data_IF_890633432831
#
_entry.id   IF_890633432831
#
_cell.length_a   1.000
_cell.length_b   1.000
_cell.length_c   1.000
_cell.angle_alpha   90.00
_cell.angle_beta   90.00
_cell.angle_gamma   90.00
#
_symmetry.space_group_name_H-M   'P 1'
#
loop_
_entity.id
_entity.type
_entity.pdbx_description
1 polymer ?
#
# COMPACT_ATOMS: atom_id res chain seq x y z
N UNK A 1 1.23 17.96 32.21
CA UNK A 1 2.04 17.19 31.22
C UNK A 1 1.05 16.66 29.81
N UNK A 2 0.96 17.27 28.46
CA UNK A 2 0.33 17.00 27.21
C UNK A 2 0.80 15.46 27.33
N UNK A 3 0.11 13.89 27.45
CA UNK A 3 0.82 13.00 26.59
C UNK A 3 0.98 12.93 25.33
N UNK A 4 2.49 12.89 25.22
CA UNK A 4 2.78 13.35 23.56
C UNK A 4 2.54 11.96 22.55
N UNK A 5 1.72 12.55 22.15
CA UNK A 5 0.68 11.46 21.12
C UNK A 5 1.31 10.59 20.40
N UNK A 6 0.73 8.78 20.26
CA UNK A 6 1.58 8.30 19.84
C UNK A 6 1.71 8.36 18.19
N UNK A 7 3.47 8.31 17.96
CA UNK A 7 3.23 8.33 16.25
C UNK A 7 2.66 7.48 15.79
N UNK A 8 1.73 7.31 14.63
CA UNK A 8 1.22 6.36 14.28
C UNK A 8 1.89 6.54 12.21
N UNK A 9 2.73 5.32 11.93
CA UNK A 9 2.95 5.32 11.07
C UNK A 9 2.40 4.56 9.73
N UNK A 10 2.24 4.97 8.47
CA UNK A 10 1.57 3.79 7.26
C UNK A 10 2.81 4.11 6.54
N UNK A 11 3.06 2.99 5.93
CA UNK A 11 4.28 2.70 5.17
C UNK A 11 3.73 1.66 4.03
N UNK A 12 3.73 2.06 2.62
CA UNK A 12 3.22 1.40 1.55
C UNK A 12 4.45 1.21 0.80
N UNK A 13 4.87 0.17 -0.04
CA UNK A 13 5.73 -0.57 -1.01
C UNK A 13 6.86 -0.36 -0.69
N UNK A 14 8.02 -0.31 -1.62
CA UNK A 14 9.55 -0.98 -1.45
C UNK A 14 9.24 -2.92 -1.01
N UNK A 15 8.24 -3.18 -1.73
CA UNK A 15 7.56 -5.16 -1.53
C UNK A 15 8.80 -5.61 -3.19
N UNK A 16 9.14 -6.60 -2.78
CA UNK A 16 9.06 -7.14 -4.06
C UNK A 16 8.35 -8.92 -4.25
N UNK A 17 7.92 -9.58 -5.41
CA UNK A 17 7.74 -10.79 -5.50
C UNK A 17 8.71 -11.44 -6.37
N UNK A 18 9.41 -11.70 -6.03
CA UNK A 18 10.76 -11.99 -6.30
C UNK A 18 10.28 -13.68 -7.56
N UNK A 19 10.18 -13.86 -9.08
CA UNK A 19 10.23 -15.28 -9.35
C UNK A 19 11.48 -15.76 -9.89
N UNK A 20 12.19 -16.68 -9.28
CA UNK A 20 13.27 -17.46 -10.03
C UNK A 20 13.12 -17.83 -11.15
N UNK A 21 13.78 -18.92 -12.07
CA UNK A 21 13.67 -19.29 -13.09
C UNK A 21 12.21 -20.08 -13.29
N UNK A 22 11.57 -19.53 -14.39
CA UNK A 22 10.37 -20.17 -15.15
C UNK A 22 10.62 -21.22 -16.00
N UNK A 23 9.95 -22.31 -15.66
CA UNK A 23 10.14 -23.52 -16.78
C UNK A 23 9.01 -23.55 -17.39
N UNK A 24 8.89 -24.01 -18.98
CA UNK A 24 7.76 -24.33 -19.26
C UNK A 24 7.82 -26.23 -20.01
N UNK A 25 7.21 -26.88 -19.42
CA UNK A 25 7.80 -28.48 -19.79
C UNK A 25 6.83 -29.01 -20.35
N UNK A 26 5.23 -28.20 -20.44
CA UNK A 26 3.90 -28.52 -21.72
C UNK A 26 3.40 -27.68 -21.87
N UNK A 27 2.49 -27.30 -22.52
CA UNK A 27 1.54 -26.27 -22.52
C UNK A 27 0.44 -25.98 -21.26
N UNK A 28 0.46 -27.10 -20.40
CA UNK A 28 -0.24 -27.15 -18.97
C UNK A 28 0.67 -27.03 -17.71
N UNK A 29 2.17 -26.78 -18.03
CA UNK A 29 2.77 -26.69 -16.85
C UNK A 29 4.43 -25.82 -17.16
N UNK A 30 4.01 -24.39 -16.08
CA UNK A 30 5.02 -23.48 -16.62
C UNK A 30 5.42 -22.87 -14.80
N UNK A 31 6.14 -23.75 -14.35
CA UNK A 31 6.15 -23.77 -13.01
C UNK A 31 7.17 -22.49 -12.77
N UNK A 32 6.94 -21.43 -11.60
CA UNK A 32 8.05 -20.96 -11.88
C UNK A 32 9.38 -21.07 -10.15
N UNK A 33 10.22 -21.29 -10.21
CA UNK A 33 11.49 -21.96 -8.79
C UNK A 33 11.12 -20.82 -8.03
N UNK A 34 11.48 -20.72 -6.59
CA UNK A 34 12.49 -20.10 -6.24
C UNK A 34 11.44 -18.68 -5.81
N UNK A 35 10.09 -19.15 -5.56
CA UNK A 35 9.11 -17.85 -5.65
C UNK A 35 9.52 -17.34 -3.99
N UNK A 36 9.88 -15.93 -3.94
CA UNK A 36 9.95 -15.31 -2.60
C UNK A 36 9.34 -14.02 -2.67
N UNK A 37 9.03 -13.55 -1.02
CA UNK A 37 8.63 -12.00 -1.30
C UNK A 37 9.69 -11.42 -0.44
N UNK A 38 10.10 -10.47 -0.71
CA UNK A 38 10.90 -9.58 -0.28
C UNK A 38 10.28 -8.34 0.01
N UNK A 39 10.85 -8.13 1.61
CA UNK A 39 10.11 -6.51 1.58
C UNK A 39 11.53 -5.76 2.08
N UNK A 40 11.52 -4.94 0.87
CA UNK A 40 13.20 -4.16 0.71
C UNK A 40 13.12 -2.92 2.01
N UNK A 41 11.90 -2.66 2.54
CA UNK A 41 12.11 -1.84 3.33
C UNK A 41 11.91 -2.13 4.84
N UNK A 42 12.97 -3.62 4.98
CA UNK A 42 12.75 -3.85 6.63
C UNK A 42 13.82 -3.17 7.39
N UNK A 43 14.88 -2.78 6.79
CA UNK A 43 16.08 -1.92 7.57
C UNK A 43 15.16 -0.10 8.26
N UNK A 44 14.69 0.31 6.80
CA UNK A 44 13.69 1.55 7.57
C UNK A 44 12.38 1.09 8.43
N UNK A 45 11.98 0.18 8.47
CA UNK A 45 11.00 -0.45 9.37
C UNK A 45 11.47 -0.40 10.36
N UNK A 46 12.32 -1.25 10.81
CA UNK A 46 12.99 -1.56 12.06
C UNK A 46 14.02 -0.05 12.57
N UNK A 47 14.19 1.05 11.81
CA UNK A 47 14.69 1.73 12.45
C UNK A 47 13.59 3.16 12.77
N UNK A 48 12.39 2.65 12.10
CA UNK A 48 11.16 4.00 12.61
C UNK A 48 10.74 3.20 13.98
N UNK A 49 10.58 1.86 13.77
CA UNK A 49 10.30 0.90 15.30
C UNK A 49 10.81 1.28 16.74
N UNK A 50 12.16 2.13 16.43
CA UNK A 50 13.43 2.13 17.41
C UNK A 50 12.59 3.85 18.03
N UNK A 51 11.87 4.40 17.23
CA UNK A 51 11.61 5.64 18.07
C UNK A 51 10.21 5.63 18.68
N UNK A 52 11.13 6.11 20.11
CA UNK A 52 9.70 5.77 21.12
C UNK A 52 8.31 6.53 21.02
N UNK A 53 7.65 5.64 21.31
CA UNK A 53 6.03 5.58 21.06
C UNK A 53 5.17 5.74 19.88
N UNK A 54 6.62 4.92 18.66
CA UNK A 54 5.76 4.77 17.39
C UNK A 54 5.42 3.53 17.50
N UNK A 55 4.43 3.47 16.27
CA UNK A 55 3.82 2.21 15.83
C UNK A 55 3.50 2.05 14.46
N UNK A 56 4.11 1.50 13.40
CA UNK A 56 4.39 1.33 11.91
C UNK A 56 4.03 0.17 11.29
N UNK A 57 2.85 0.24 10.45
CA UNK A 57 2.05 -0.41 9.70
C UNK A 57 2.74 -0.73 8.71
N UNK A 58 3.77 -1.17 7.85
CA UNK A 58 3.95 -2.24 7.04
C UNK A 58 3.32 -2.70 5.71
N UNK A 59 3.05 -2.15 4.62
CA UNK A 59 1.97 -3.16 3.98
C UNK A 59 3.11 -3.07 2.13
N UNK A 60 2.69 -3.78 1.45
CA UNK A 60 3.05 -4.13 0.43
C UNK A 60 2.40 -3.29 -0.82
N UNK A 61 2.81 -2.34 -1.78
CA UNK A 61 1.47 -1.60 -2.82
C UNK A 61 0.54 -2.70 -3.11
N UNK A 62 0.71 -3.67 -3.68
CA UNK A 62 -0.54 -4.93 -4.13
C UNK A 62 -1.84 -4.99 -2.87
N UNK A 63 -1.21 -4.43 -1.58
CA UNK A 63 -2.12 -4.54 -0.59
C UNK A 63 -3.22 -3.44 -0.86
N UNK A 64 -2.30 -1.94 -0.89
CA UNK A 64 -2.99 -0.92 -1.32
C UNK A 64 -3.86 -1.32 -2.52
N UNK A 65 -3.20 -1.88 -3.46
CA UNK A 65 -3.86 -1.83 -4.69
C UNK A 65 -5.39 -2.74 -4.74
N UNK A 66 -5.34 -3.77 -3.77
CA UNK A 66 -6.47 -4.21 -2.99
C UNK A 66 -7.45 -3.81 -2.55
N UNK A 67 -6.87 -3.01 -1.78
CA UNK A 67 -7.71 -2.22 -0.24
C UNK A 67 -9.04 -1.75 -0.29
N UNK A 68 -10.35 -1.78 0.02
CA UNK A 68 -11.55 -1.12 0.19
C UNK A 68 -11.50 0.20 0.33
N UNK A 69 -12.38 0.53 -0.24
CA UNK A 69 -12.51 2.05 0.01
C UNK A 69 -12.62 2.57 1.67
N UNK A 70 -12.90 1.91 2.38
CA UNK A 70 -13.42 1.58 3.94
C UNK A 70 -12.36 1.60 4.57
N UNK A 71 -11.54 0.76 4.21
CA UNK A 71 -9.98 0.11 4.99
C UNK A 71 -9.23 1.02 4.32
N UNK A 72 -8.98 1.87 3.73
CA UNK A 72 -7.87 3.08 3.05
C UNK A 72 -8.37 4.44 3.73
N UNK A 73 -9.69 4.47 4.32
CA UNK A 73 -9.96 5.65 5.41
C UNK A 73 -9.80 5.08 6.54
N UNK A 74 -9.76 3.96 7.37
CA UNK A 74 -9.42 3.45 8.33
C UNK A 74 -8.02 4.10 8.83
N UNK A 75 -7.42 3.10 7.77
CA UNK A 75 -5.87 3.26 7.83
C UNK A 75 -5.11 4.91 7.57
N UNK A 76 -5.71 5.83 6.79
CA UNK A 76 -5.58 6.99 6.45
C UNK A 76 -6.01 7.67 8.61
N UNK A 77 -7.50 7.49 8.60
CA UNK A 77 -7.51 7.93 9.56
C UNK A 77 -6.90 7.55 11.35
N UNK A 78 -6.42 6.38 11.12
CA UNK A 78 -5.44 5.87 11.99
C UNK A 78 -3.81 6.31 11.70
N UNK A 79 -3.22 6.87 10.91
CA UNK A 79 -2.11 7.02 10.46
C UNK A 79 -2.00 8.92 10.89
N UNK A 80 -0.96 9.08 11.47
CA UNK A 80 -0.33 10.55 11.32
C UNK A 80 1.10 10.86 10.32
N UNK A 81 1.97 10.19 9.61
CA UNK A 81 2.18 9.86 8.68
C UNK A 81 2.16 8.61 7.86
N UNK A 82 2.23 9.34 6.45
CA UNK A 82 1.50 7.67 5.49
C UNK A 82 3.05 7.97 4.50
N UNK A 83 4.02 7.10 4.45
CA UNK A 83 4.92 6.92 3.51
C UNK A 83 4.82 6.29 2.26
N UNK A 84 4.97 6.87 1.16
CA UNK A 84 4.92 5.82 0.03
C UNK A 84 6.05 5.68 -0.19
N UNK A 85 6.83 4.30 -0.64
CA UNK A 85 8.03 3.73 -1.43
C UNK A 85 7.68 3.23 -2.58
N UNK A 86 7.84 3.46 -3.99
CA UNK A 86 7.58 2.58 -5.22
C UNK A 86 6.61 2.38 -5.30
N UNK A 87 5.44 3.14 -4.96
CA UNK A 87 4.54 2.74 -4.83
C UNK A 87 3.93 3.76 -6.83
N UNK A 88 3.19 3.02 -7.61
CA UNK A 88 3.28 3.24 -8.99
C UNK A 88 1.54 4.24 -8.86
N UNK A 89 1.34 4.99 -9.09
CA UNK A 89 0.13 5.81 -9.23
C UNK A 89 -1.61 4.91 -9.20
N UNK A 90 -1.11 4.19 -10.00
CA UNK A 90 -1.74 3.35 -10.32
C UNK A 90 -2.70 2.38 -9.36
N UNK A 91 -2.07 2.11 -8.11
CA UNK A 91 -2.39 1.51 -6.91
C UNK A 91 -3.59 2.22 -6.27
N UNK A 92 -3.44 3.60 -6.58
CA UNK A 92 -4.26 4.28 -5.85
C UNK A 92 -5.57 4.97 -6.44
N UNK A 93 -5.80 4.57 -7.92
CA UNK A 93 -6.36 5.02 -9.36
C UNK A 93 -7.30 3.87 -9.63
N UNK A 94 -6.67 2.52 -9.56
CA UNK A 94 -7.01 1.63 -10.85
C UNK A 94 -7.51 0.43 -9.47
N UNK A 95 -8.44 0.61 -8.62
CA UNK A 95 -8.82 -0.88 -7.92
C UNK A 95 -9.34 -1.88 -8.75
N UNK A 96 -9.24 -3.26 -8.31
CA UNK A 96 -9.62 -4.58 -9.02
C UNK A 96 -10.70 -4.11 -9.52
N UNK A 97 -11.58 -3.76 -8.55
CA UNK A 97 -13.27 -3.92 -9.45
C UNK A 97 -13.06 -3.36 -10.73
N UNK A 98 -12.84 -2.10 -11.11
CA UNK A 98 -13.04 -1.48 -12.54
C UNK A 98 -12.60 -2.63 -13.37
N UNK A 99 -11.71 -3.87 -13.18
CA UNK A 99 -11.67 -5.16 -14.35
C UNK A 99 -12.66 -6.20 -13.93
N UNK A 100 -13.09 -6.02 -13.02
CA UNK A 100 -14.20 -7.63 -12.63
C UNK A 100 -15.35 -7.39 -13.25
N UNK A 101 -15.35 -8.18 -14.50
CA UNK A 101 -16.71 -7.83 -15.91
C UNK A 101 -17.88 -8.07 -14.63
N UNK A 102 -17.62 -9.11 -13.49
CA UNK A 102 -19.40 -9.34 -12.91
C UNK A 102 -20.19 -8.34 -12.15
N UNK A 103 -19.10 -7.04 -11.90
CA UNK A 103 -19.15 -6.20 -11.75
C UNK A 103 -19.89 -4.93 -12.27
N UNK A 104 -19.90 -4.78 -13.25
CA UNK A 104 -20.48 -4.28 -14.80
C UNK A 104 -21.62 -4.34 -14.74
N UNK A 105 -22.47 -2.89 -14.80
CA UNK A 105 -23.90 -3.03 -15.09
C UNK A 105 -23.96 -1.60 -15.87
N UNK A 106 -25.31 -1.19 -15.93
CA UNK A 106 -25.83 0.17 -16.47
C UNK A 106 -25.04 1.32 -15.94
N UNK A 107 -24.65 1.04 -14.83
CA UNK A 107 -23.96 2.51 -14.30
C UNK A 107 -22.27 2.52 -14.25
N UNK A 108 -21.43 3.40 -14.60
CA UNK A 108 -20.19 3.65 -14.36
C UNK A 108 -19.51 3.04 -12.87
N UNK A 109 -18.85 1.77 -12.48
CA UNK A 109 -18.29 1.43 -11.40
C UNK A 109 -17.39 3.02 -10.75
N UNK A 110 -17.46 3.29 -9.87
CA UNK A 110 -17.12 4.36 -8.93
C UNK A 110 -16.53 4.64 -7.49
N UNK A 111 -15.16 4.82 -7.28
CA UNK A 111 -14.51 4.82 -6.04
C UNK A 111 -14.71 6.40 -5.40
N UNK A 112 -14.71 6.56 -4.02
CA UNK A 112 -14.23 7.58 -3.61
C UNK A 112 -12.31 8.29 -4.20
N UNK A 113 -11.76 9.28 -4.22
CA UNK A 113 -11.07 9.34 -4.78
C UNK A 113 -9.74 9.48 -3.88
N UNK A 114 -9.03 8.56 -3.84
CA UNK A 114 -7.93 8.51 -2.80
C UNK A 114 -6.93 9.29 -2.60
N UNK A 115 -6.87 10.17 -3.66
CA UNK A 115 -5.91 11.40 -3.92
C UNK A 115 -6.59 12.73 -3.03
N UNK A 116 -7.93 12.87 -3.54
CA UNK A 116 -8.55 13.83 -2.71
C UNK A 116 -8.59 13.41 -1.18
N UNK A 117 -9.05 12.78 -0.97
CA UNK A 117 -8.61 11.73 0.43
C UNK A 117 -7.29 12.13 1.18
N UNK A 118 -6.08 11.15 0.85
CA UNK A 118 -4.84 12.09 1.12
C UNK A 118 -4.78 13.73 1.28
N UNK A 119 -5.19 14.55 0.43
CA UNK A 119 -4.96 15.52 0.08
C UNK A 119 -5.71 16.33 1.59
N UNK A 120 -6.89 15.99 1.40
CA UNK A 120 -8.06 16.27 2.50
C UNK A 120 -7.05 16.47 4.30
N UNK A 121 -6.83 14.97 4.13
CA UNK A 121 -6.52 14.66 5.27
C UNK A 121 -4.49 15.16 5.25
N UNK A 122 -3.77 15.35 4.21
CA UNK A 122 -2.74 16.08 4.82
C UNK A 122 -3.41 17.74 5.11
N UNK A 123 -4.17 18.50 4.73
CA UNK A 123 -4.98 20.01 5.01
C UNK A 123 -5.16 19.72 6.81
N UNK A 124 -5.89 18.24 6.83
CA UNK A 124 -5.86 18.37 8.15
C UNK A 124 -4.75 17.96 9.29
N UNK A 125 -3.66 18.16 9.04
CA UNK A 125 -2.43 17.96 9.60
C UNK A 125 -1.22 16.69 9.34
N UNK A 126 -2.23 16.34 8.55
CA UNK A 126 -1.20 14.32 8.54
C UNK A 126 -0.29 15.15 7.11
N UNK A 127 1.10 14.19 8.06
CA UNK A 127 2.32 14.29 7.11
C UNK A 127 2.50 12.92 6.23
N UNK A 128 2.43 13.67 4.70
CA UNK A 128 2.86 12.80 3.18
C UNK A 128 4.30 12.88 2.99
N UNK A 129 4.87 11.30 2.77
CA UNK A 129 5.98 11.42 2.23
C UNK A 129 5.99 10.47 1.22
N UNK A 130 6.79 11.29 0.00
CA UNK A 130 6.74 10.32 -1.32
C UNK A 130 8.46 9.53 -1.72
N UNK A 131 8.80 8.81 -1.51
CA UNK A 131 10.17 8.24 -1.41
C UNK A 131 10.30 7.57 -3.38
N UNK A 132 11.58 7.95 -3.44
CA UNK A 132 11.75 7.95 -5.43
C UNK A 132 11.65 6.36 -5.38
N UNK A 133 11.67 5.81 -6.37
CA UNK A 133 11.59 4.49 -6.75
C UNK A 133 11.50 4.53 -8.68
#
# INVERSE_FOLDING_TARGET
MKRKEKLKIWHVGNWCVHSGQKYVESPFQAPSKGVEILNYAQPLINSLQEIKNCEVISEPSWELYNMSPEKFEERLNWASVLILVDVETKCLMLHPDFFTRSKWGDKPVTFPDRFDQIKNWIKKGGHFHMNGG
#
